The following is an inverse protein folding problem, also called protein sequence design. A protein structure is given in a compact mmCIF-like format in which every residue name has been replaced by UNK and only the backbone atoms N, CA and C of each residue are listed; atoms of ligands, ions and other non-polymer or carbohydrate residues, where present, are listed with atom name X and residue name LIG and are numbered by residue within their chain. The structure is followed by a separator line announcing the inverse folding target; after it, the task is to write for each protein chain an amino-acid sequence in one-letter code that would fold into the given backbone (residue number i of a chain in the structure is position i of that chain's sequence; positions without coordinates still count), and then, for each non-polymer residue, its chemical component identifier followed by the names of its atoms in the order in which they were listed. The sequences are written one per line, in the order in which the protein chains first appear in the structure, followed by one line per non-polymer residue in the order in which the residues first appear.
data_IF_104546136882
#
_entry.id   IF_104546136882
#
_cell.length_a   1.000
_cell.length_b   1.000
_cell.length_c   1.000
_cell.angle_alpha   90.00
_cell.angle_beta   90.00
_cell.angle_gamma   90.00
#
_symmetry.space_group_name_H-M   'P 1'
#
loop_
_entity.id
_entity.type
_entity.pdbx_description
1 polymer ?
#
# COMPACT_ATOMS: atom_id res chain seq x y z
N UNK A 1 -10.55 13.10 11.95
CA UNK A 1 -11.11 11.93 10.96
C UNK A 1 -11.60 12.06 9.86
N UNK A 2 -13.23 12.52 9.75
CA UNK A 2 -14.17 12.81 8.47
C UNK A 2 -13.05 14.00 7.72
N UNK A 3 -12.48 15.06 8.13
CA UNK A 3 -12.06 15.70 7.40
C UNK A 3 -10.65 15.19 6.46
N UNK A 4 -10.40 13.85 7.08
CA UNK A 4 -9.09 13.46 6.10
C UNK A 4 -9.51 12.09 5.53
N UNK A 5 -10.71 11.60 5.79
CA UNK A 5 -11.05 10.26 5.30
C UNK A 5 -10.89 9.94 4.28
N UNK A 6 -11.90 11.09 3.03
CA UNK A 6 -11.48 11.22 2.06
C UNK A 6 -10.47 10.85 1.09
N UNK A 7 -9.31 11.45 1.65
CA UNK A 7 -7.91 11.20 1.43
C UNK A 7 -7.13 10.16 1.86
N UNK A 8 -7.20 9.53 2.93
CA UNK A 8 -7.20 8.15 3.40
C UNK A 8 -7.57 7.00 2.38
N UNK A 9 -8.66 7.27 2.22
CA UNK A 9 -9.33 6.22 1.46
C UNK A 9 -8.64 6.27 0.03
N UNK A 10 -8.71 7.49 -0.67
CA UNK A 10 -8.36 8.02 -2.36
C UNK A 10 -6.75 7.59 -2.44
N UNK A 11 -5.64 7.86 -1.21
CA UNK A 11 -4.28 7.36 -0.78
C UNK A 11 -3.82 5.81 -0.65
N UNK A 12 -5.21 4.75 -0.23
CA UNK A 12 -5.18 3.65 0.55
C UNK A 12 -5.76 2.99 -1.70
N UNK A 13 -6.10 3.60 -2.32
CA UNK A 13 -7.15 3.07 -3.59
C UNK A 13 -5.72 3.46 -4.76
N UNK A 14 -4.38 4.54 -4.19
CA UNK A 14 -3.53 5.05 -5.35
C UNK A 14 -2.41 4.18 -4.62
N UNK A 15 -2.37 3.38 -3.93
CA UNK A 15 -1.05 2.69 -3.37
C UNK A 15 -0.96 1.25 -3.71
N UNK A 16 -2.62 0.84 -4.29
CA UNK A 16 -2.77 -0.28 -4.95
C UNK A 16 -3.15 0.00 -6.32
N UNK A 17 -3.39 1.03 -7.47
CA UNK A 17 -3.66 1.50 -8.16
C UNK A 17 -2.11 1.79 -9.12
N UNK A 18 -1.13 2.17 -8.24
CA UNK A 18 0.06 2.95 -9.21
C UNK A 18 0.79 1.64 -9.01
N UNK A 19 1.27 0.82 -8.53
CA UNK A 19 1.85 -0.47 -9.15
C UNK A 19 1.16 -1.55 -10.05
N UNK A 20 -0.27 -1.23 -9.76
CA UNK A 20 -1.30 -2.33 -10.81
C UNK A 20 -0.58 -1.62 -12.13
N UNK A 21 -0.84 0.07 -12.34
CA UNK A 21 -0.69 0.22 -13.30
C UNK A 21 0.81 0.35 -14.01
N UNK A 22 2.00 0.10 -13.25
CA UNK A 22 3.28 0.28 -13.69
C UNK A 22 3.56 -1.82 -13.86
N UNK A 23 2.78 -2.31 -13.44
CA UNK A 23 3.10 -3.76 -13.49
C UNK A 23 2.58 -4.21 -15.15
N UNK A 24 1.64 -3.59 -15.98
CA UNK A 24 1.12 -3.18 -17.35
C UNK A 24 2.14 -3.53 -18.16
N UNK A 25 3.49 -2.99 -17.86
CA UNK A 25 4.76 -3.22 -19.28
C UNK A 25 5.04 -4.16 -19.11
N UNK A 26 5.13 -4.95 -17.89
CA UNK A 26 5.95 -6.48 -17.47
C UNK A 26 5.26 -7.19 -18.33
N UNK A 27 3.86 -7.07 -18.74
CA UNK A 27 3.34 -8.39 -19.22
C UNK A 27 2.56 -8.76 -20.98
N UNK A 28 2.65 -9.43 -21.28
CA UNK A 28 2.50 -9.51 -23.03
C UNK A 28 0.36 -9.30 -23.09
N UNK A 29 0.48 -8.80 -24.19
CA UNK A 29 -1.15 -8.69 -24.54
C UNK A 29 -2.07 -10.08 -24.36
N UNK A 30 -1.17 -11.17 -24.29
CA UNK A 30 -1.91 -12.35 -23.92
C UNK A 30 -1.68 -12.80 -22.23
N UNK A 31 -1.12 -11.83 -21.38
CA UNK A 31 -0.86 -11.90 -20.18
C UNK A 31 0.17 -12.70 -19.65
N UNK A 32 0.90 -13.07 -20.05
CA UNK A 32 2.40 -13.71 -19.89
C UNK A 32 3.31 -13.02 -19.68
N UNK A 33 4.08 -13.39 -18.36
CA UNK A 33 5.06 -12.12 -17.39
C UNK A 33 6.81 -12.33 -18.78
N UNK A 34 6.72 -10.93 -19.29
CA UNK A 34 7.92 -10.75 -20.25
C UNK A 34 9.61 -10.55 -19.26
N UNK A 35 9.45 -10.67 -18.24
CA UNK A 35 10.84 -10.72 -17.73
C UNK A 35 10.94 -11.40 -16.56
N UNK A 36 11.89 -11.49 -15.62
CA UNK A 36 11.96 -12.64 -14.46
C UNK A 36 11.15 -12.32 -13.86
N UNK A 37 10.38 -13.47 -12.66
CA UNK A 37 9.47 -13.16 -11.43
C UNK A 37 9.96 -12.91 -10.44
N UNK A 38 11.21 -12.70 -10.04
CA UNK A 38 11.87 -11.98 -9.20
C UNK A 38 12.13 -11.18 -9.30
N UNK A 39 12.28 -10.26 -10.26
CA UNK A 39 12.50 -8.87 -10.77
C UNK A 39 11.32 -8.14 -11.14
N UNK A 40 10.32 -8.86 -11.34
CA UNK A 40 8.92 -8.46 -11.35
C UNK A 40 8.36 -8.14 -10.20
N UNK A 41 8.38 -8.39 -9.57
CA UNK A 41 8.33 -9.16 -7.60
C UNK A 41 9.12 -7.84 -6.94
N UNK A 42 10.43 -8.02 -7.18
CA UNK A 42 10.88 -6.87 -6.48
C UNK A 42 10.46 -5.04 -6.98
N UNK A 43 11.04 -5.10 -8.14
CA UNK A 43 10.18 -3.79 -8.56
C UNK A 43 8.87 -3.41 -8.05
N UNK A 44 7.58 -4.29 -8.22
CA UNK A 44 6.34 -4.30 -7.24
C UNK A 44 6.29 -3.63 -5.88
N UNK A 45 7.02 -4.23 -5.31
CA UNK A 45 7.80 -4.27 -3.57
C UNK A 45 8.21 -2.63 -3.50
N UNK A 46 9.29 -2.81 -4.59
CA UNK A 46 9.86 -1.05 -4.62
C UNK A 46 8.76 0.05 -4.83
N UNK A 47 8.05 0.16 -5.85
CA UNK A 47 7.29 0.91 -6.46
C UNK A 47 5.93 0.94 -5.40
N UNK A 48 5.35 0.04 -4.68
CA UNK A 48 4.18 0.52 -3.68
C UNK A 48 4.75 0.64 -2.15
N UNK A 49 5.59 0.12 -1.31
CA UNK A 49 6.44 0.91 -0.52
C UNK A 49 6.90 2.41 -1.01
N UNK A 50 7.37 2.86 -1.66
CA UNK A 50 7.73 4.13 -2.11
C UNK A 50 6.29 5.02 -2.13
N UNK A 51 5.63 4.72 -3.08
CA UNK A 51 4.02 5.11 -3.43
C UNK A 51 3.50 5.44 -2.36
N UNK A 52 3.28 4.20 -1.08
CA UNK A 52 2.78 4.23 0.01
C UNK A 52 3.96 5.58 1.17
N UNK A 53 5.23 5.60 0.86
CA UNK A 53 5.92 6.77 2.09
C UNK A 53 5.61 8.04 1.64
N UNK A 54 6.12 7.93 0.08
CA UNK A 54 5.24 9.56 -0.57
C UNK A 54 3.51 10.03 0.07
N UNK A 55 3.19 8.93 0.01
CA UNK A 55 1.31 9.50 0.21
C UNK A 55 1.14 9.60 2.01
N UNK A 56 1.61 8.83 2.47
CA UNK A 56 1.96 8.92 3.58
C UNK A 56 2.07 10.40 4.43
N UNK A 57 3.59 10.30 3.80
CA UNK A 57 4.22 11.60 4.20
C UNK A 57 3.60 12.93 3.86
N UNK A 58 2.66 13.24 2.57
CA UNK A 58 2.02 13.78 2.29
C UNK A 58 0.67 14.35 2.89
N UNK A 59 0.04 12.57 3.58
CA UNK A 59 -1.11 13.05 4.53
C UNK A 59 -0.73 13.21 6.23
N UNK A 60 0.67 13.35 6.50
CA UNK A 60 1.12 13.85 7.59
C UNK A 60 0.95 15.27 7.89
N UNK A 61 1.58 15.52 6.71
CA UNK A 61 1.52 17.28 6.75
C UNK A 61 0.31 17.96 6.80
N UNK A 62 -1.07 17.25 6.63
CA UNK A 62 -2.30 17.39 6.02
C UNK A 62 -3.29 17.45 7.60
N UNK A 63 -2.81 16.56 8.38
CA UNK A 63 -3.20 16.13 9.87
C UNK A 63 -2.58 17.53 10.92
N UNK A 64 -3.11 18.46 11.37
CA UNK A 64 -2.74 19.33 12.63
C UNK A 64 -2.98 18.13 13.81
N UNK A 65 -1.97 18.61 14.93
CA UNK A 65 -2.06 18.07 16.07
C UNK A 65 -1.18 16.89 16.64
N UNK A 66 -2.19 16.09 17.30
CA UNK A 66 -1.17 14.40 17.90
C UNK A 66 -1.98 13.69 16.31
N UNK A 67 -1.09 13.13 15.41
CA UNK A 67 -1.55 12.60 14.44
C UNK A 67 -1.13 10.57 14.86
N UNK A 68 -0.67 10.46 15.67
CA UNK A 68 -0.43 8.84 16.03
C UNK A 68 -1.52 8.01 15.52
N UNK A 69 -2.85 8.35 16.11
CA UNK A 69 -4.13 7.53 16.09
C UNK A 69 -4.23 7.25 15.07
N UNK A 70 -4.79 8.26 14.27
CA UNK A 70 -5.27 8.62 13.04
C UNK A 70 -4.12 8.00 11.41
N UNK A 71 -2.64 8.02 11.91
CA UNK A 71 -2.10 7.84 10.98
C UNK A 71 -1.35 5.92 11.20
N UNK A 72 -1.58 5.53 12.11
CA UNK A 72 -2.11 3.94 12.96
C UNK A 72 -2.87 3.60 12.14
N UNK A 73 -4.52 4.09 12.08
CA UNK A 73 -5.56 3.76 11.86
C UNK A 73 -5.30 3.64 10.03
N UNK A 74 -4.98 4.86 9.58
CA UNK A 74 -4.71 4.65 7.98
C UNK A 74 -4.02 3.56 7.38
N UNK A 75 -2.54 2.91 7.98
CA UNK A 75 -1.92 1.48 7.72
C UNK A 75 -3.11 0.41 7.84
N UNK A 76 -3.97 0.38 8.48
CA UNK A 76 -5.15 -0.56 8.54
C UNK A 76 -5.95 -0.55 7.67
N UNK A 77 -6.42 0.35 7.50
CA UNK A 77 -7.26 1.11 6.28
C UNK A 77 -6.96 0.86 5.02
N UNK A 78 -5.57 1.11 4.48
CA UNK A 78 -4.88 0.75 3.33
C UNK A 78 -4.64 -0.72 3.50
N UNK A 79 -4.16 -1.31 4.34
CA UNK A 79 -4.03 -2.79 4.34
C UNK A 79 -5.58 -3.53 3.62
N UNK A 80 -6.51 -2.87 4.45
CA UNK A 80 -7.89 -3.83 3.92
C UNK A 80 -8.08 -3.25 2.18
N UNK A 81 -7.78 -2.28 1.79
CA UNK A 81 -8.12 -1.53 0.48
C UNK A 81 -7.27 -3.07 -0.55
N UNK A 82 -6.20 -2.81 -0.27
CA UNK A 82 -5.38 -3.16 -0.77
C UNK A 82 -5.78 -4.37 -0.96
N UNK A 83 -5.72 -5.31 0.00
CA UNK A 83 -6.23 -6.87 -0.28
C UNK A 83 -8.05 -7.04 -0.45
N UNK A 84 -8.15 -6.18 -0.17
CA UNK A 84 -10.16 -6.11 -0.81
C UNK A 84 -9.43 -6.26 -2.43
N UNK A 85 -8.49 -4.93 -2.99
CA UNK A 85 -9.05 -4.88 -4.50
C UNK A 85 -7.99 -6.33 -5.24
N UNK A 86 -6.95 -6.67 -4.00
CA UNK A 86 -6.40 -8.08 -4.75
C UNK A 86 -7.15 -9.32 -4.72
N UNK A 87 -8.08 -9.21 -3.67
CA UNK A 87 -9.09 -10.53 -3.82
C UNK A 87 -10.11 -10.32 -5.05
N UNK A 88 -10.46 -8.74 -5.46
CA UNK A 88 -11.70 -8.51 -6.00
C UNK A 88 -10.68 -9.05 -7.54
N UNK A 89 -9.64 -8.22 -8.10
CA UNK A 89 -8.96 -8.01 -8.91
C UNK A 89 -7.81 -8.88 -9.40
N UNK A 90 -6.95 -8.64 -8.33
CA UNK A 90 -5.26 -9.92 -8.54
C UNK A 90 -5.22 -11.25 -8.66
N UNK A 91 -6.12 -11.47 -7.54
CA UNK A 91 -6.17 -12.54 -7.36
C UNK A 91 -6.82 -13.43 -8.56
N UNK A 92 -8.10 -13.18 -8.71
CA UNK A 92 -9.33 -14.04 -10.28
C UNK A 92 -7.93 -13.80 -11.15
N UNK A 93 -7.18 -12.80 -11.66
CA UNK A 93 -6.27 -12.58 -12.96
C UNK A 93 -4.81 -13.27 -12.45
N UNK A 94 -4.30 -13.28 -11.45
CA UNK A 94 -3.32 -14.51 -11.41
C UNK A 94 -3.29 -16.05 -11.53
N UNK A 95 -4.83 -16.22 -11.13
CA UNK A 95 -5.08 -17.33 -10.99
C UNK A 95 -4.56 -18.07 -10.02
N UNK A 96 -3.50 -18.03 -9.01
CA UNK A 96 -3.54 -18.25 -7.23
C UNK A 96 -4.35 -18.47 -6.43
N UNK A 97 -3.77 -19.39 -6.09
CA UNK A 97 -4.84 -19.60 -4.50
C UNK A 97 -4.47 -19.10 -3.83
N UNK A 98 -5.40 -18.81 -2.32
CA UNK A 98 -5.08 -17.91 -1.34
C UNK A 98 -4.05 -18.38 -0.28
N UNK A 99 -3.47 -19.10 -0.65
CA UNK A 99 -2.36 -19.31 0.19
C UNK A 99 -0.84 -18.99 -0.42
N UNK A 100 -0.87 -19.12 -1.71
CA UNK A 100 0.56 -18.66 -2.35
C UNK A 100 0.18 -17.01 -2.51
N UNK A 101 -1.12 -16.56 -2.62
CA UNK A 101 -1.11 -14.93 -2.55
C UNK A 101 -0.70 -14.71 -1.50
N UNK A 102 -0.92 -14.97 -0.16
CA UNK A 102 -0.49 -15.04 1.38
C UNK A 102 1.08 -14.25 1.53
N UNK A 103 1.76 -15.61 1.03
CA UNK A 103 3.21 -16.03 1.21
C UNK A 103 3.66 -15.15 0.00
N UNK A 104 3.03 -14.80 -1.17
CA UNK A 104 3.76 -14.33 -2.10
C UNK A 104 3.81 -12.87 -2.52
N UNK A 105 2.48 -12.43 -1.78
CA UNK A 105 1.83 -10.88 -1.75
C UNK A 105 1.34 -10.26 -0.51
N UNK A 106 0.70 -10.80 -0.28
CA UNK A 106 -0.38 -10.10 0.69
C UNK A 106 -0.14 -9.80 2.14
N UNK A 107 1.05 -10.89 2.33
CA UNK A 107 2.23 -10.59 3.64
C UNK A 107 2.90 -9.02 3.90
N UNK A 108 3.51 -8.90 2.64
CA UNK A 108 3.89 -8.16 2.11
C UNK A 108 3.45 -6.52 2.44
N UNK A 109 2.25 -6.62 2.37
CA UNK A 109 1.23 -4.83 2.82
C UNK A 109 1.81 -4.95 4.22
N UNK A 110 2.02 -5.38 4.96
CA UNK A 110 1.96 -5.67 6.35
C UNK A 110 3.31 -4.39 6.88
N UNK A 111 3.90 -3.96 5.73
CA UNK A 111 4.70 -2.71 5.84
C UNK A 111 4.27 -1.41 5.76
N UNK A 112 2.53 -1.45 5.06
CA UNK A 112 1.84 -0.14 5.11
C UNK A 112 1.68 0.00 6.99
N UNK A 113 1.34 -1.06 7.80
CA UNK A 113 0.88 -0.76 9.21
C UNK A 113 2.21 -0.26 9.95
N UNK A 114 3.74 -1.28 9.93
CA UNK A 114 4.79 -0.96 10.38
C UNK A 114 4.92 0.49 9.92
N UNK A 115 5.09 1.07 8.87
CA UNK A 115 5.64 2.27 8.46
C UNK A 115 5.03 3.39 8.63
N UNK A 116 3.59 3.25 8.75
CA UNK A 116 1.97 3.87 9.45
C UNK A 116 2.32 4.39 10.77
N UNK A 117 2.40 3.12 11.64
CA UNK A 117 2.86 2.79 13.32
C UNK A 117 4.13 3.98 13.68
N UNK A 118 5.44 3.68 12.92
CA UNK A 118 6.28 4.48 12.58
C UNK A 118 6.77 5.82 12.89
N UNK A 119 6.10 6.22 11.62
CA UNK A 119 5.66 7.82 11.23
C UNK A 119 4.95 8.46 12.40
N UNK A 120 3.65 8.01 12.52
CA UNK A 120 2.74 7.98 13.34
C UNK A 120 3.32 8.44 14.71
N UNK A 121 4.25 7.37 15.36
CA UNK A 121 4.54 7.45 16.87
C UNK A 121 5.78 8.79 16.89
N UNK A 122 6.71 8.63 16.06
CA UNK A 122 7.22 9.70 15.93
C UNK A 122 7.15 10.90 15.88
N UNK A 123 6.36 11.54 14.72
CA UNK A 123 5.41 12.79 14.79
C UNK A 123 4.60 13.27 16.10
N UNK A 124 4.13 12.09 16.86
CA UNK A 124 3.58 12.90 18.46
C UNK A 124 4.70 13.20 19.48
N UNK A 125 5.91 12.46 19.16
CA UNK A 125 7.13 12.78 20.11
C UNK A 125 8.11 13.32 19.84
N UNK A 126 7.75 14.08 18.62
CA UNK A 126 8.80 15.37 17.65
C UNK A 126 7.78 16.89 18.21
N UNK A 127 6.51 16.13 18.64
CA UNK A 127 5.64 17.65 18.95
C UNK A 127 5.55 17.76 20.03
N UNK A 128 6.19 16.75 21.20
CA UNK A 128 5.92 17.78 22.80
C UNK A 128 7.21 17.93 23.34
N UNK A 129 8.23 17.96 22.74
CA UNK A 129 9.33 18.94 22.54
C UNK A 129 9.73 19.97 22.36
#
# INVERSE_FOLDING_TARGET
MKKHLVRIFSYGFLVWLIPFVVAIPFHSRDGKLLTDLFLFKTVMILVGNFTGCVLLASLVLKIPGKKFRILFATGFIWLTINWGLDFLILLPMSKMNVEDYFIQIGLRYLTMIFISFTVGWVMDRSTNN
#
